data_IF_449644836528
#
_entry.id   IF_449644836528
#
_cell.length_a   1.000
_cell.length_b   1.000
_cell.length_c   1.000
_cell.angle_alpha   90.00
_cell.angle_beta   90.00
_cell.angle_gamma   90.00
#
_symmetry.space_group_name_H-M   'P 1'
#
loop_
_entity.id
_entity.type
_entity.pdbx_description
1 polymer ?
#
# COMPACT_ATOMS: atom_id res chain seq x y z
N UNK A 1 5.41 5.44 10.07
CA UNK A 1 5.59 4.63 10.48
C UNK A 1 6.80 5.69 11.03
N UNK A 2 7.75 4.96 12.07
CA UNK A 2 8.62 5.92 12.85
C UNK A 2 9.78 4.83 11.67
N UNK A 3 10.87 4.98 10.52
CA UNK A 3 11.06 4.38 9.94
C UNK A 3 10.49 3.64 8.73
N UNK A 4 10.69 2.83 7.54
CA UNK A 4 10.11 1.89 6.90
C UNK A 4 10.13 0.45 7.12
N UNK A 5 9.61 0.07 7.93
CA UNK A 5 8.77 -1.05 7.72
C UNK A 5 8.25 -2.06 7.23
N UNK A 6 7.02 -0.87 7.11
CA UNK A 6 6.17 -1.31 5.70
C UNK A 6 6.62 -0.53 4.13
N UNK A 7 6.77 -1.46 3.42
CA UNK A 7 6.51 -0.59 2.13
C UNK A 7 5.68 0.07 0.78
N UNK A 8 5.82 1.18 0.86
CA UNK A 8 4.73 1.41 -0.27
C UNK A 8 4.58 0.32 -1.57
N UNK A 9 3.85 -0.12 -2.07
CA UNK A 9 3.28 -0.99 -2.92
C UNK A 9 2.20 -0.26 -4.09
N UNK A 10 1.20 -1.07 -4.49
CA UNK A 10 0.33 -0.62 -5.67
C UNK A 10 -0.58 0.21 -5.26
N UNK A 11 -0.76 1.14 -5.63
CA UNK A 11 -2.05 2.19 -5.60
C UNK A 11 -2.44 3.06 -3.99
N UNK A 12 -1.00 3.19 -3.73
CA UNK A 12 -0.34 3.80 -2.38
C UNK A 12 0.88 4.62 -2.66
N UNK A 13 0.74 5.90 -1.71
CA UNK A 13 2.31 6.54 -1.63
C UNK A 13 2.87 6.79 -0.47
N UNK A 14 3.95 7.18 -0.24
CA UNK A 14 4.77 7.37 1.10
C UNK A 14 4.97 8.86 1.51
N UNK A 15 4.83 9.59 2.43
CA UNK A 15 5.15 10.80 2.98
C UNK A 15 7.01 11.04 3.33
N UNK A 16 7.11 12.39 3.61
CA UNK A 16 8.22 12.43 3.88
C UNK A 16 8.42 12.07 5.31
N UNK A 17 7.59 11.82 6.07
CA UNK A 17 7.82 10.72 7.88
C UNK A 17 7.29 9.38 7.21
N UNK A 18 7.80 9.12 5.99
CA UNK A 18 6.97 7.42 6.38
C UNK A 18 5.84 7.24 6.44
N UNK A 19 5.11 8.03 6.27
CA UNK A 19 3.60 7.57 6.47
C UNK A 19 3.05 6.91 4.99
N UNK A 20 2.52 5.79 4.99
CA UNK A 20 1.74 5.43 3.71
C UNK A 20 0.31 5.69 3.68
N UNK A 21 0.06 6.37 2.44
CA UNK A 21 -1.56 6.63 2.23
C UNK A 21 -2.04 6.09 1.17
N UNK A 22 -3.41 5.93 0.56
CA UNK A 22 -3.84 5.67 0.11
C UNK A 22 -3.79 6.35 -1.06
N UNK A 23 -3.70 6.49 -2.50
CA UNK A 23 -3.81 7.27 -3.88
C UNK A 23 -5.45 6.69 -4.49
N UNK A 24 -5.62 5.55 -4.29
CA UNK A 24 -7.16 5.29 -4.69
C UNK A 24 -7.87 4.36 -3.65
N UNK A 25 -8.72 4.32 -3.73
CA UNK A 25 -9.82 3.78 -3.37
C UNK A 25 -10.21 2.28 -3.60
N UNK A 26 -10.37 1.73 -2.74
CA UNK A 26 -10.10 -0.30 -2.72
C UNK A 26 -9.83 -0.64 -0.98
N UNK A 27 -9.20 -2.02 -1.34
CA UNK A 27 -8.68 -2.79 -0.64
C UNK A 27 -7.58 -2.66 -0.29
N UNK A 28 -6.97 -2.96 1.18
CA UNK A 28 -5.40 -2.63 1.49
C UNK A 28 -5.41 -3.85 1.75
N UNK A 29 -3.89 -4.53 1.40
CA UNK A 29 -3.61 -5.77 0.98
C UNK A 29 -2.19 -5.77 1.36
N UNK A 30 -1.53 -6.61 2.01
CA UNK A 30 -0.08 -6.72 2.58
C UNK A 30 0.23 -8.19 1.66
N UNK A 31 1.50 -7.79 1.23
CA UNK A 31 2.31 -8.58 0.39
C UNK A 31 3.83 -9.10 1.19
N UNK A 32 4.03 -10.04 1.81
CA UNK A 32 5.88 -10.52 1.70
C UNK A 32 6.40 -10.80 1.00
N UNK A 33 7.46 -9.54 0.65
CA UNK A 33 8.43 -9.84 -0.91
C UNK A 33 9.93 -9.84 -0.22
N UNK A 34 10.28 -10.32 -1.02
CA UNK A 34 12.20 -11.10 -1.24
C UNK A 34 12.80 -9.81 0.14
N UNK A 35 13.66 -10.51 0.89
CA UNK A 35 14.45 -10.19 1.89
C UNK A 35 13.71 -9.88 3.34
N UNK A 36 12.45 -10.04 3.62
CA UNK A 36 11.50 -10.22 4.72
C UNK A 36 10.71 -8.80 4.66
N UNK A 37 10.97 -8.04 3.50
CA UNK A 37 9.86 -7.07 3.49
C UNK A 37 8.51 -7.00 2.91
N UNK A 38 7.86 -6.43 3.75
CA UNK A 38 6.51 -6.16 4.03
C UNK A 38 5.76 -5.22 3.03
N UNK A 39 5.23 -5.84 1.79
CA UNK A 39 4.73 -4.45 0.80
C UNK A 39 3.04 -3.64 1.24
N UNK A 40 2.53 -2.77 1.17
CA UNK A 40 1.47 -2.21 1.38
C UNK A 40 1.06 -2.29 0.01
N UNK A 41 -0.13 -2.59 0.08
CA UNK A 41 -0.64 -1.89 -1.67
C UNK A 41 -2.52 -1.86 -1.02
N UNK A 42 -3.10 -0.75 -2.45
CA UNK A 42 -4.56 -0.79 -1.94
C UNK A 42 -4.61 -1.28 -3.42
N UNK A 43 -5.73 -2.17 -3.65
CA UNK A 43 -6.29 -3.10 -4.75
C UNK A 43 -7.57 -2.09 -5.02
N UNK A 44 -7.71 -1.80 -6.44
CA UNK A 44 -9.01 -0.75 -6.65
C UNK A 44 -10.10 -1.69 -6.29
N UNK A 45 -10.91 -1.47 -5.97
CA UNK A 45 -12.29 -1.85 -5.83
C UNK A 45 -12.73 -1.63 -7.02
N UNK A 46 -12.65 -2.83 -7.71
CA UNK A 46 -13.33 -3.01 -9.13
C UNK A 46 -15.12 -2.05 -8.88
N UNK A 47 -15.60 -1.08 -9.70
CA UNK A 47 -16.87 -0.82 -9.91
C UNK A 47 -17.29 -1.58 -10.41
N UNK A 48 -17.94 -2.82 -10.03
CA UNK A 48 -19.10 -3.51 -10.31
C UNK A 48 -19.95 -3.09 -11.23
N UNK A 49 -19.49 -2.88 -12.86
CA UNK A 49 -20.45 -2.40 -13.76
C UNK A 49 -21.95 -2.49 -13.59
N UNK A 50 -22.27 -1.58 -13.07
CA UNK A 50 -24.26 -1.82 -12.84
C UNK A 50 -24.86 -1.23 -14.32
#
# INVERSE_FOLDING_TARGET
QRGTKWFPGEGVGMGTDHTIFAKVEGRVTFKKGLKGRTFISVLPAQEAAE
#
